data_IF_090455857167
#
_entry.id   IF_090455857167
#
_cell.length_a   1.000
_cell.length_b   1.000
_cell.length_c   1.000
_cell.angle_alpha   90.00
_cell.angle_beta   90.00
_cell.angle_gamma   90.00
#
_symmetry.space_group_name_H-M   'P 1'
#
loop_
_entity.id
_entity.type
_entity.pdbx_description
1 polymer ?
#
# COMPACT_ATOMS: atom_id res chain seq x y z
N UNK A 1 24.85 -0.36 -54.70
CA UNK A 1 23.18 0.31 -54.57
C UNK A 1 22.33 -0.71 -54.13
N UNK A 2 21.70 -1.99 -54.74
CA UNK A 2 21.19 -3.17 -53.83
C UNK A 2 21.11 -3.37 -52.89
N UNK A 3 22.21 -3.69 -52.05
CA UNK A 3 22.88 -3.97 -50.95
C UNK A 3 22.27 -3.18 -49.86
N UNK A 4 22.55 -2.12 -50.07
CA UNK A 4 22.07 -0.86 -48.77
C UNK A 4 20.87 -0.79 -48.90
N UNK A 5 19.67 -0.69 -50.23
CA UNK A 5 18.38 -0.79 -49.82
C UNK A 5 17.85 -2.10 -49.11
N UNK A 6 18.51 -3.20 -49.48
CA UNK A 6 18.16 -4.74 -48.56
C UNK A 6 18.10 -4.32 -47.17
N UNK A 7 19.47 -4.12 -46.62
CA UNK A 7 19.99 -3.66 -45.41
C UNK A 7 19.28 -1.84 -44.90
N UNK A 8 18.92 -1.52 -45.47
CA UNK A 8 17.43 -0.95 -44.78
C UNK A 8 16.23 -1.22 -44.74
N UNK A 9 15.71 -1.97 -45.69
CA UNK A 9 14.37 -2.63 -45.05
C UNK A 9 14.87 -3.49 -43.99
N UNK A 10 15.62 -4.03 -43.71
CA UNK A 10 15.28 -4.70 -42.47
C UNK A 10 15.59 -3.85 -41.37
N UNK A 11 16.58 -3.17 -41.49
CA UNK A 11 16.57 -2.47 -40.13
C UNK A 11 15.00 -1.57 -40.02
N UNK A 12 14.31 -1.12 -41.13
CA UNK A 12 12.98 -0.50 -40.72
C UNK A 12 12.08 -2.02 -40.30
N UNK A 13 11.85 -3.34 -40.97
CA UNK A 13 11.17 -4.11 -40.11
C UNK A 13 11.54 -4.46 -38.46
N UNK A 14 13.06 -4.11 -37.90
CA UNK A 14 12.94 -4.40 -36.99
C UNK A 14 12.82 -3.22 -35.96
N UNK A 15 13.34 -1.98 -36.40
CA UNK A 15 13.46 -0.81 -35.55
C UNK A 15 11.60 -0.41 -35.29
N UNK A 16 10.83 -0.27 -36.50
CA UNK A 16 9.48 0.04 -36.44
C UNK A 16 8.73 -0.86 -35.45
N UNK A 17 8.88 -2.16 -35.02
CA UNK A 17 8.30 -2.98 -34.26
C UNK A 17 8.52 -2.79 -32.74
N UNK A 18 9.85 -2.59 -32.61
CA UNK A 18 10.42 -2.37 -31.58
C UNK A 18 9.98 -0.75 -30.76
N UNK A 19 10.13 0.41 -31.51
CA UNK A 19 9.65 1.29 -31.52
C UNK A 19 8.23 1.32 -31.02
N UNK A 20 7.63 0.55 -31.86
CA UNK A 20 5.87 0.75 -31.49
C UNK A 20 5.92 -0.39 -30.06
N UNK A 21 6.63 -1.32 -29.53
CA UNK A 21 6.32 -1.92 -28.50
C UNK A 21 7.10 -1.19 -27.23
N UNK A 22 8.14 -0.31 -27.44
CA UNK A 22 8.70 0.40 -26.54
C UNK A 22 7.75 1.22 -26.49
N UNK A 23 7.00 2.53 -27.47
CA UNK A 23 6.17 3.29 -26.72
C UNK A 23 4.82 2.57 -26.07
N UNK A 24 4.16 1.82 -26.86
CA UNK A 24 3.08 1.00 -25.88
C UNK A 24 3.48 0.53 -24.12
N UNK A 25 4.81 0.04 -23.99
CA UNK A 25 5.41 0.01 -23.01
C UNK A 25 5.58 1.39 -22.18
N UNK A 26 5.82 2.38 -22.62
CA UNK A 26 6.14 3.80 -21.71
C UNK A 26 4.48 4.15 -21.39
N UNK A 27 3.79 3.86 -22.17
CA UNK A 27 2.47 3.75 -21.11
C UNK A 27 1.89 3.13 -20.28
N UNK A 28 2.65 1.51 -20.38
CA UNK A 28 2.39 0.72 -18.89
C UNK A 28 3.34 1.54 -17.70
N UNK A 29 4.00 2.00 -17.86
CA UNK A 29 5.29 2.60 -16.84
C UNK A 29 5.16 4.16 -16.91
N UNK A 30 3.91 4.99 -17.10
CA UNK A 30 3.79 6.10 -16.93
C UNK A 30 3.64 6.26 -15.62
N UNK A 31 2.46 5.72 -14.70
CA UNK A 31 2.40 5.72 -13.36
C UNK A 31 2.10 4.60 -12.45
N UNK A 32 2.10 4.44 -11.26
CA UNK A 32 2.33 3.17 -10.33
C UNK A 32 0.59 2.67 -10.90
N UNK A 33 -0.05 3.12 -11.37
CA UNK A 33 -1.62 3.09 -11.16
C UNK A 33 -1.59 2.13 -12.89
N UNK A 34 -1.20 2.80 -14.03
CA UNK A 34 -1.24 2.01 -15.24
C UNK A 34 0.25 0.86 -15.13
N UNK A 35 0.61 1.05 -14.48
CA UNK A 35 1.78 -0.49 -14.28
C UNK A 35 0.72 -1.48 -13.40
N UNK A 36 0.10 -1.47 -12.45
CA UNK A 36 -0.12 -2.23 -11.46
C UNK A 36 -1.55 -2.76 -12.03
N UNK A 37 -2.27 -1.81 -13.16
CA UNK A 37 -3.30 -2.16 -13.98
C UNK A 37 -3.14 -2.87 -15.06
N UNK A 38 -2.12 -2.96 -15.93
CA UNK A 38 -1.95 -4.12 -17.04
C UNK A 38 -1.26 -5.10 -16.04
N UNK A 39 -0.41 -5.07 -14.86
CA UNK A 39 -0.36 -6.69 -13.98
C UNK A 39 -1.56 -7.26 -13.84
N UNK A 40 -2.36 -6.56 -12.93
CA UNK A 40 -3.56 -7.22 -12.66
C UNK A 40 -4.48 -7.71 -13.75
N UNK A 41 -4.33 -6.77 -15.25
CA UNK A 41 -5.21 -7.80 -16.22
C UNK A 41 -4.39 -8.69 -17.14
N UNK A 42 -3.19 -9.16 -16.53
CA UNK A 42 -2.56 -10.19 -17.07
C UNK A 42 -1.93 -11.25 -15.93
N UNK A 43 -2.51 -10.95 -14.79
CA UNK A 43 -2.52 -11.84 -13.46
C UNK A 43 -3.79 -11.76 -12.47
N UNK A 44 -5.31 -11.78 -13.35
CA UNK A 44 -5.96 -11.36 -12.19
C UNK A 44 -6.16 -12.07 -10.59
N UNK A 45 -5.58 -13.32 -10.41
CA UNK A 45 -5.39 -14.01 -9.47
C UNK A 45 -4.39 -13.82 -9.15
N UNK A 46 -3.18 -12.88 -8.70
CA UNK A 46 -2.84 -12.29 -8.06
C UNK A 46 -2.65 -11.42 -6.87
N UNK A 47 -3.45 -11.91 -5.42
CA UNK A 47 -3.37 -10.90 -4.98
C UNK A 47 -2.48 -9.63 -4.56
N UNK A 48 -0.97 -9.98 -4.35
CA UNK A 48 -0.26 -9.12 -4.36
C UNK A 48 -0.18 -7.89 -5.09
N UNK A 49 -0.59 -8.45 -6.84
CA UNK A 49 -0.82 -7.20 -7.95
C UNK A 49 -2.30 -6.43 -7.36
N UNK A 50 -3.35 -6.91 -7.03
CA UNK A 50 -3.86 -6.19 -6.42
C UNK A 50 -4.06 -5.33 -5.24
N UNK A 51 -3.18 -5.81 -4.31
CA UNK A 51 -2.69 -5.37 -3.29
C UNK A 51 -1.98 -3.65 -3.23
N UNK A 52 -1.32 -4.00 -4.77
CA UNK A 52 -0.19 -2.93 -5.05
C UNK A 52 -0.72 -2.01 -6.02
N UNK A 53 -1.84 -2.34 -7.05
CA UNK A 53 -2.65 -1.42 -7.79
C UNK A 53 -3.89 -0.84 -6.72
N UNK A 54 -4.41 -1.54 -5.33
CA UNK A 54 -5.10 -0.82 -4.65
C UNK A 54 -3.93 0.41 -3.72
N UNK A 55 -2.78 -0.18 -3.37
CA UNK A 55 -1.82 1.10 -2.95
C UNK A 55 -1.70 1.97 -3.68
N UNK A 56 -1.37 2.29 -4.89
CA UNK A 56 -1.41 3.11 -6.48
C UNK A 56 -2.60 4.09 -6.13
N UNK A 57 -3.92 3.32 -6.11
CA UNK A 57 -4.90 4.24 -6.65
C UNK A 57 -4.87 4.53 -5.24
N UNK A 58 -4.43 4.22 -3.98
CA UNK A 58 -4.73 5.40 -2.17
C UNK A 58 -3.94 6.04 -2.50
N UNK A 59 -2.37 6.21 -2.80
CA UNK A 59 -2.04 7.10 -3.16
C UNK A 59 -2.27 8.26 -3.83
N UNK A 60 -3.00 8.18 -4.78
CA UNK A 60 -3.65 9.02 -6.01
C UNK A 60 -4.97 9.36 -5.22
N UNK A 61 -5.67 9.05 -3.88
CA UNK A 61 -6.51 9.81 -3.33
C UNK A 61 -7.82 8.98 -3.52
N UNK A 62 -7.55 8.04 -4.89
CA UNK A 62 -8.56 6.78 -4.85
C UNK A 62 -8.84 6.29 -3.76
N UNK A 63 -9.62 6.04 -2.56
CA UNK A 63 -9.31 5.36 -1.15
C UNK A 63 -10.25 4.57 -2.18
N UNK A 64 -11.59 4.70 -2.40
CA UNK A 64 -12.81 3.98 -2.78
C UNK A 64 -12.25 2.76 -3.87
N UNK A 65 -11.96 3.40 -4.92
CA UNK A 65 -11.09 2.02 -5.77
C UNK A 65 -9.79 1.48 -5.24
N UNK A 66 -9.14 2.01 -4.11
CA UNK A 66 -7.47 1.06 -3.39
C UNK A 66 -8.75 -0.02 -2.46
N UNK A 67 -9.34 0.25 -1.75
CA UNK A 67 -10.70 -0.22 -1.26
C UNK A 67 -11.09 -1.87 -1.46
N UNK A 68 -11.51 -1.09 -3.22
CA UNK A 68 -12.29 -2.55 -4.25
C UNK A 68 -10.98 -3.85 -4.51
N UNK A 69 -9.65 -3.02 -4.58
CA UNK A 69 -8.92 -3.69 -5.01
C UNK A 69 -8.16 -4.66 -3.79
N UNK A 70 -7.79 -4.12 -2.43
CA UNK A 70 -7.55 -4.60 -1.41
C UNK A 70 -8.64 -5.85 -0.75
N UNK A 71 -9.86 -5.65 -1.13
CA UNK A 71 -11.15 -6.75 -1.04
C UNK A 71 -10.71 -8.20 -1.59
N UNK A 72 -10.18 -8.07 -3.18
CA UNK A 72 -10.07 -8.71 -4.34
C UNK A 72 -8.72 -9.71 -3.92
N UNK A 73 -7.77 -8.56 -3.26
CA UNK A 73 -6.62 -8.78 -2.82
C UNK A 73 -6.97 -10.10 -1.90
N UNK A 74 -7.97 -9.79 -0.74
CA UNK A 74 -8.08 -10.80 0.25
C UNK A 74 -8.59 -11.73 0.15
N UNK A 75 -9.24 -11.54 -1.04
CA UNK A 75 -10.63 -12.84 -1.41
C UNK A 75 -9.73 -13.64 -2.00
N UNK A 76 -8.44 -13.38 -2.84
CA UNK A 76 -7.75 -14.53 -3.22
C UNK A 76 -6.78 -15.24 -2.46
N UNK A 77 -6.35 -14.74 -1.06
CA UNK A 77 -5.59 -14.60 -0.44
C UNK A 77 -5.92 -14.37 1.11
N UNK A 78 -6.74 -15.00 1.51
CA UNK A 78 -7.51 -14.50 2.88
C UNK A 78 -6.42 -14.33 4.47
N UNK A 79 -5.33 -14.70 4.31
CA UNK A 79 -4.57 -14.38 5.49
C UNK A 79 -3.56 -12.89 5.01
N UNK A 80 -4.00 -12.41 3.95
CA UNK A 80 -2.39 -11.60 3.57
C UNK A 80 -3.01 -10.37 4.47
N UNK A 81 -2.36 -10.01 5.54
CA UNK A 81 -2.44 -8.97 6.47
C UNK A 81 -2.35 -7.83 6.03
N UNK A 82 -1.24 -7.53 4.82
CA UNK A 82 -1.08 -6.00 4.26
C UNK A 82 -2.34 -5.59 3.82
N UNK A 83 -3.15 -6.37 2.79
CA UNK A 83 -4.08 -6.31 2.00
C UNK A 83 -5.42 -5.46 3.14
N UNK A 84 -5.42 -6.23 4.28
CA UNK A 84 -6.46 -5.81 5.40
C UNK A 84 -5.81 -4.29 6.16
N UNK A 85 -4.73 -4.61 6.26
CA UNK A 85 -3.74 -3.00 6.72
C UNK A 85 -3.87 -1.85 5.81
N UNK A 86 -3.62 -2.24 4.35
CA UNK A 86 -3.95 -0.76 3.41
C UNK A 86 -5.55 -0.46 3.62
N UNK A 87 -6.45 -1.44 3.55
CA UNK A 87 -7.70 -1.18 3.49
C UNK A 87 -8.15 -0.50 4.73
N UNK A 88 -7.49 -0.90 6.03
CA UNK A 88 -7.93 0.10 7.01
C UNK A 88 -7.47 1.69 6.78
N UNK A 89 -6.13 1.50 6.35
CA UNK A 89 -5.32 2.69 5.81
C UNK A 89 -6.76 3.34 5.09
N UNK A 90 -7.30 2.83 4.45
CA UNK A 90 -7.89 3.63 3.43
C UNK A 90 -9.00 4.12 3.69
N UNK A 91 -10.02 3.42 4.63
CA UNK A 91 -11.12 3.40 5.45
C UNK A 91 -10.66 4.46 6.33
N UNK A 92 -9.66 4.47 6.99
CA UNK A 92 -9.30 6.29 8.07
C UNK A 92 -8.95 7.35 7.08
N UNK A 93 -8.19 7.58 6.25
CA UNK A 93 -8.44 8.41 5.08
C UNK A 93 -10.23 8.96 4.51
N UNK A 94 -11.11 7.92 4.45
CA UNK A 94 -12.25 8.12 4.25
C UNK A 94 -13.03 8.88 5.25
N UNK A 95 -12.51 8.60 6.54
CA UNK A 95 -12.52 9.05 8.26
C UNK A 95 -13.80 7.71 8.54
N UNK A 96 -13.96 7.02 7.77
CA UNK A 96 -14.46 5.37 8.20
C UNK A 96 -13.84 4.80 9.85
N UNK A 97 -13.83 5.37 10.62
CA UNK A 97 -13.13 4.80 11.82
C UNK A 97 -13.59 3.29 11.99
N UNK A 98 -14.86 3.31 12.23
CA UNK A 98 -14.99 1.68 12.54
C UNK A 98 -14.70 0.44 11.53
N UNK A 99 -14.57 0.93 10.53
CA UNK A 99 -14.46 0.05 9.41
C UNK A 99 -12.83 -0.34 9.54
N UNK A 100 -12.01 1.15 9.61
CA UNK A 100 -10.41 0.76 9.76
C UNK A 100 -10.08 -0.08 11.04
N UNK A 101 -10.77 0.20 12.10
CA UNK A 101 -10.45 -0.34 13.49
C UNK A 101 -10.48 -2.13 13.08
N UNK A 102 -11.88 -2.08 12.05
CA UNK A 102 -12.47 -3.13 12.21
C UNK A 102 -11.10 -4.22 11.12
N UNK A 103 -10.30 -3.65 10.46
CA UNK A 103 -9.10 -4.22 9.42
C UNK A 103 -8.03 -4.04 9.81
N UNK A 104 -7.83 -3.35 10.89
CA UNK A 104 -6.36 -3.09 11.73
C UNK A 104 -6.67 -4.52 12.39
N UNK A 105 -7.71 -4.30 13.42
CA UNK A 105 -7.68 -5.86 14.18
C UNK A 105 -7.80 -7.34 13.44
N UNK A 106 -8.20 -7.35 12.58
CA UNK A 106 -8.39 -8.59 11.53
C UNK A 106 -6.63 -8.72 10.60
N UNK A 107 -5.90 -7.34 10.21
CA UNK A 107 -4.49 -7.64 9.77
C UNK A 107 -3.63 -8.01 11.12
N UNK A 108 -3.74 -7.53 12.38
CA UNK A 108 -3.48 -8.30 13.55
C UNK A 108 -3.29 -9.74 13.59
N UNK A 109 -5.01 -9.91 13.66
CA UNK A 109 -4.69 -11.62 13.99
C UNK A 109 -4.56 -12.43 12.72
N UNK A 110 -3.89 -12.07 11.75
CA UNK A 110 -3.52 -12.91 10.58
C UNK A 110 -2.07 -12.55 10.63
N UNK A 111 -1.13 -11.55 11.21
CA UNK A 111 0.36 -11.63 11.23
C UNK A 111 1.07 -10.79 11.96
N UNK A 112 0.32 -11.01 13.73
CA UNK A 112 0.69 -9.92 14.68
C UNK A 112 2.03 -9.41 14.97
N UNK A 113 2.70 -9.92 14.22
CA UNK A 113 4.95 -9.66 13.89
C UNK A 113 4.80 -8.63 13.05
N UNK A 114 3.75 -7.88 12.12
CA UNK A 114 4.18 -7.03 11.48
C UNK A 114 3.94 -5.32 11.98
N UNK A 115 5.25 -5.07 11.99
CA UNK A 115 5.24 -3.37 12.86
C UNK A 115 4.68 -2.26 12.11
N UNK A 116 3.83 -2.26 10.89
CA UNK A 116 3.55 -1.27 10.37
C UNK A 116 1.86 -1.60 10.77
N UNK A 117 1.68 -2.31 10.85
CA UNK A 117 0.04 -2.61 11.73
C UNK A 117 0.11 -1.78 12.71
N UNK A 118 0.74 -2.10 13.91
CA UNK A 118 0.47 -1.19 14.77
C UNK A 118 0.73 0.18 15.29
N UNK A 119 2.30 0.67 14.11
CA UNK A 119 1.86 2.10 13.78
C UNK A 119 1.03 2.61 13.84
N UNK A 120 0.48 2.27 12.64
CA UNK A 120 -0.47 2.85 11.40
C UNK A 120 -2.11 3.02 12.28
N UNK A 121 -2.27 1.71 13.52
CA UNK A 121 -3.33 2.00 14.22
C UNK A 121 -3.21 2.55 15.37
N UNK A 122 -1.98 2.65 15.66
CA UNK A 122 -1.95 3.08 17.14
C UNK A 122 -1.87 4.44 16.76
N UNK A 123 -1.30 5.07 15.57
CA UNK A 123 -1.53 6.63 15.13
C UNK A 123 -3.31 7.22 14.50
N UNK A 124 -3.57 5.87 14.25
CA UNK A 124 -5.17 6.14 14.01
C UNK A 124 -5.76 6.68 15.48
N UNK A 125 -5.35 5.73 16.53
CA UNK A 125 -6.32 6.21 17.70
C UNK A 125 -5.93 7.37 18.09
N UNK A 126 -4.31 7.56 18.04
CA UNK A 126 -3.80 8.95 19.20
C UNK A 126 -4.38 10.34 18.44
N UNK A 127 -4.92 10.12 16.75
CA UNK A 127 -5.57 11.16 15.98
C UNK A 127 -6.97 11.45 16.69
N UNK A 128 -7.91 10.53 16.97
CA UNK A 128 -8.63 10.10 17.52
C UNK A 128 -9.30 10.86 19.21
N UNK A 129 -8.21 10.65 19.79
CA UNK A 129 -7.67 11.14 21.39
C UNK A 129 -7.99 9.88 22.05
N UNK A 130 -7.84 8.79 21.41
CA UNK A 130 -7.75 7.68 22.47
C UNK A 130 -6.84 7.01 22.91
N UNK A 131 -6.13 7.90 23.62
CA UNK A 131 -4.46 7.79 24.00
C UNK A 131 -4.39 6.59 25.09
N UNK A 132 -5.51 6.16 25.73
CA UNK A 132 -4.96 4.80 26.48
C UNK A 132 -5.20 3.87 26.03
N UNK A 133 -5.65 3.62 24.68
CA UNK A 133 -6.05 2.56 23.80
C UNK A 133 -4.95 2.62 22.58
N UNK A 134 -4.43 4.00 22.27
CA UNK A 134 -3.19 4.21 21.59
C UNK A 134 -1.74 3.72 22.46
N UNK A 135 -1.30 3.92 23.38
CA UNK A 135 -0.46 3.70 24.02
C UNK A 135 0.08 2.28 23.91
N UNK A 136 -0.67 1.27 24.80
CA UNK A 136 -0.29 -0.17 23.91
C UNK A 136 0.19 -1.01 22.72
N UNK A 137 -0.90 0.14 21.45
CA UNK A 137 -0.80 -0.69 20.75
C UNK A 137 0.71 0.38 19.57
N UNK A 138 0.96 1.56 20.24
CA UNK A 138 2.04 2.45 19.65
C UNK A 138 3.46 1.66 20.43
N UNK A 139 3.26 0.83 21.58
CA UNK A 139 4.49 0.68 22.06
C UNK A 139 5.14 -0.66 21.75
N UNK A 140 3.82 -1.50 21.29
CA UNK A 140 3.91 -2.70 20.42
C UNK A 140 4.55 -2.22 19.14
N UNK A 141 4.83 -1.35 18.51
CA UNK A 141 5.57 -1.23 17.17
C UNK A 141 6.99 -1.41 17.70
N UNK A 142 7.36 -0.36 18.76
CA UNK A 142 8.79 -0.34 19.44
C UNK A 142 8.92 -1.44 19.29
N UNK A 143 8.69 -2.36 20.03
CA UNK A 143 8.74 -3.72 20.73
C UNK A 143 9.19 -4.73 19.54
N UNK A 144 8.52 -4.38 18.73
CA UNK A 144 8.53 -5.41 17.35
C UNK A 144 9.65 -4.78 16.12
N UNK A 145 9.72 -3.57 16.39
CA UNK A 145 11.08 -2.98 15.80
C UNK A 145 11.52 -1.57 16.19
N UNK A 146 12.41 -1.92 17.14
CA UNK A 146 13.12 -0.65 17.83
C UNK A 146 14.17 0.13 16.79
N UNK A 147 14.41 -0.17 15.93
CA UNK A 147 15.33 0.25 14.81
C UNK A 147 14.36 0.47 13.38
N UNK A 148 13.34 0.92 13.54
CA UNK A 148 11.89 1.33 12.42
C UNK A 148 11.96 2.99 12.30
N UNK A 149 11.73 3.03 11.09
CA UNK A 149 12.28 4.26 10.50
C UNK A 149 11.02 5.25 11.49
N UNK A 150 10.08 4.83 12.37
CA UNK A 150 8.96 5.77 12.93
C UNK A 150 9.21 5.79 13.69
N UNK A 151 10.45 5.02 14.50
CA UNK A 151 10.32 4.65 16.14
C UNK A 151 10.35 6.52 16.97
N UNK A 152 11.42 7.93 16.19
CA UNK A 152 11.39 8.88 16.38
C UNK A 152 10.29 9.95 16.72
N UNK A 153 9.28 9.20 16.00
CA UNK A 153 7.52 9.64 15.78
C UNK A 153 7.07 9.29 16.95
N UNK A 154 7.20 7.83 16.73
CA UNK A 154 6.23 6.74 18.03
C UNK A 154 6.91 7.26 19.58
N UNK A 155 8.14 7.76 19.50
CA UNK A 155 8.43 8.23 21.39
C UNK A 155 7.99 9.68 21.49
N UNK A 156 7.49 10.09 20.38
CA UNK A 156 7.01 11.79 20.62
C UNK A 156 5.71 11.68 21.06
N UNK A 157 4.50 10.49 20.16
CA UNK A 157 3.65 10.15 20.23
C UNK A 157 3.30 9.87 21.44
N UNK A 158 4.13 8.99 22.36
CA UNK A 158 4.51 7.86 23.56
C UNK A 158 4.93 8.83 24.59
N UNK A 159 5.20 9.88 24.40
CA UNK A 159 6.04 11.09 25.49
C UNK A 159 4.01 12.13 25.78
N UNK A 160 3.93 12.24 24.29
CA UNK A 160 2.59 13.39 24.67
C UNK A 160 1.45 12.57 25.06
N UNK A 161 0.99 11.19 24.87
CA UNK A 161 0.29 10.25 25.61
C UNK A 161 0.46 10.57 27.15
N UNK A 162 1.42 10.19 27.37
CA UNK A 162 2.19 10.24 29.03
C UNK A 162 1.75 11.61 29.56
N UNK A 163 2.48 12.91 29.14
CA UNK A 163 1.59 14.23 29.11
C UNK A 163 0.16 14.31 29.61
N UNK A 164 -0.47 13.71 28.42
CA UNK A 164 -1.54 13.76 28.59
C UNK A 164 -3.00 13.53 29.59
N UNK A 165 -2.34 12.02 29.82
CA UNK A 165 -2.45 11.53 30.70
C UNK A 165 -2.56 11.24 32.63
N UNK A 166 -1.13 11.90 31.92
CA UNK A 166 -0.22 11.97 33.93
C UNK A 166 0.14 13.44 34.69
N UNK A 167 0.09 14.40 33.38
CA UNK A 167 0.86 15.80 33.74
C UNK A 167 -0.81 16.29 34.14
N UNK A 168 -0.76 16.30 35.54
CA UNK A 168 -1.00 17.67 36.44
C UNK A 168 -0.09 18.89 36.31
#
# INVERSE_FOLDING_TARGET
>A
MKQNIFSILIIIIIVLPLTYLTYERNKVWKDDVALWEDVVAKAPDNARAHNNLGRAYGANGRDLEAIMEFKKAANILPNYALAYMNMAVSYGRLKMDPEAEFYYKKAIAFYPGLPDIYYNYGFLLYSKQRYEEAYPILSKYIELDPTGPFVPFTNKLLEDIARKNYGK
#
